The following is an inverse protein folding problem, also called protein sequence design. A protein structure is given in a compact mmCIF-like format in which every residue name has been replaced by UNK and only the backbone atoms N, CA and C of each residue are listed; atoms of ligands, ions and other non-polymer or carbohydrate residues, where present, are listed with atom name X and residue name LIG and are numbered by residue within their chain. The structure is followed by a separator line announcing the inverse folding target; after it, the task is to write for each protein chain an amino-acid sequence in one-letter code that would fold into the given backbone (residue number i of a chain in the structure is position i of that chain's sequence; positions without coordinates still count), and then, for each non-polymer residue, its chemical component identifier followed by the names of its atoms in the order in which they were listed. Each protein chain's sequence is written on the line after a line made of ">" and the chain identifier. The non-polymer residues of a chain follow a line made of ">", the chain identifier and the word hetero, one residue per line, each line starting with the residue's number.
data_IF_503197661361
#
_entry.id   IF_503197661361
#
_cell.length_a   1.000
_cell.length_b   1.000
_cell.length_c   1.000
_cell.angle_alpha   90.00
_cell.angle_beta   90.00
_cell.angle_gamma   90.00
#
_symmetry.space_group_name_H-M   'P 1'
#
loop_
_entity.id
_entity.type
_entity.pdbx_description
1 polymer ?
#
# COMPACT_ATOMS: atom_id res chain seq x y z
N UNK A 1 -18.23 -11.18 7.79
CA UNK A 1 -17.86 -10.47 9.27
C UNK A 1 -17.06 -8.66 7.93
N UNK A 2 -16.80 -7.79 9.22
CA UNK A 2 -16.56 -7.05 8.11
C UNK A 2 -15.50 -6.12 8.73
N UNK A 3 -14.46 -7.04 9.83
CA UNK A 3 -13.11 -6.57 10.06
C UNK A 3 -12.16 -7.15 8.96
N UNK A 4 -12.11 -7.39 7.99
CA UNK A 4 -11.33 -7.62 7.03
C UNK A 4 -10.94 -6.50 5.70
N UNK A 5 -9.71 -6.61 5.61
CA UNK A 5 -9.19 -5.15 4.93
C UNK A 5 -9.98 -5.29 3.35
N UNK A 6 -10.77 -6.54 2.74
CA UNK A 6 -10.83 -6.67 1.61
C UNK A 6 -11.46 -5.36 0.51
N UNK A 7 -12.07 -4.32 1.55
CA UNK A 7 -12.23 -3.14 0.58
C UNK A 7 -11.15 -1.98 -0.14
N UNK A 8 -9.98 -2.65 0.30
CA UNK A 8 -8.98 -2.08 -0.78
C UNK A 8 -8.74 -2.71 -2.18
N UNK A 9 -9.71 -3.33 -2.07
CA UNK A 9 -9.96 -3.64 -3.91
C UNK A 9 -10.98 -3.00 -4.32
N UNK A 10 -12.06 -2.13 -3.40
CA UNK A 10 -13.47 -1.70 -4.17
C UNK A 10 -12.53 -0.76 -5.03
N UNK A 11 -13.77 -0.38 -6.04
CA UNK A 11 -12.95 0.50 -7.21
C UNK A 11 -13.21 1.70 -6.74
N UNK A 12 -14.19 1.93 -5.72
CA UNK A 12 -13.87 3.20 -5.22
C UNK A 12 -12.67 3.55 -4.26
N UNK A 13 -11.68 2.65 -3.65
CA UNK A 13 -11.34 2.70 -2.63
C UNK A 13 -9.96 4.02 -3.02
N UNK A 14 -9.87 5.14 -2.12
CA UNK A 14 -8.98 5.43 -2.75
C UNK A 14 -7.18 5.56 -2.31
N UNK A 15 -6.77 4.74 -2.51
CA UNK A 15 -5.42 4.25 -2.92
C UNK A 15 -4.65 5.53 -3.14
N UNK A 16 -3.49 5.82 -2.02
CA UNK A 16 -2.55 7.20 -2.41
C UNK A 16 -1.53 6.13 -3.33
N UNK A 17 -1.19 7.23 -3.97
CA UNK A 17 -0.28 7.04 -5.12
C UNK A 17 1.35 6.78 -3.65
N UNK A 18 2.10 6.05 -4.60
CA UNK A 18 3.78 5.33 -4.31
C UNK A 18 4.54 6.84 -3.69
N UNK A 19 4.25 8.35 -4.47
CA UNK A 19 4.82 8.59 -3.95
C UNK A 19 4.46 9.92 -2.80
N UNK A 20 2.68 10.01 -3.15
CA UNK A 20 2.33 10.33 -1.27
C UNK A 20 2.75 9.46 0.04
N UNK A 21 2.76 8.32 -0.33
CA UNK A 21 3.38 7.59 0.94
C UNK A 21 4.74 7.60 1.12
N UNK A 22 5.49 8.06 -0.01
CA UNK A 22 6.92 8.60 0.60
C UNK A 22 6.97 9.67 0.88
N UNK A 23 6.34 10.79 0.81
CA UNK A 23 6.60 11.69 1.41
C UNK A 23 5.61 12.22 2.58
N UNK A 24 4.57 11.22 2.87
CA UNK A 24 4.01 10.36 3.89
C UNK A 24 5.60 10.09 5.38
N UNK A 25 5.72 9.36 4.86
CA UNK A 25 7.20 8.24 5.24
C UNK A 25 8.24 9.20 5.75
N UNK A 26 8.32 9.94 4.76
CA UNK A 26 9.47 10.87 4.73
C UNK A 26 9.55 12.39 6.04
N UNK A 27 7.93 12.33 6.60
CA UNK A 27 7.55 13.48 7.31
C UNK A 27 7.02 13.02 8.84
N UNK A 28 6.66 11.50 8.48
CA UNK A 28 6.12 10.70 10.14
C UNK A 28 6.68 9.72 10.69
N UNK A 29 8.08 9.36 9.58
CA UNK A 29 8.34 8.19 9.93
C UNK A 29 7.68 6.83 10.11
N UNK A 30 6.27 7.08 9.74
CA UNK A 30 5.81 5.16 9.68
C UNK A 30 4.41 5.40 8.37
N UNK A 31 3.59 4.56 8.35
CA UNK A 31 3.08 4.57 7.19
C UNK A 31 1.73 4.91 7.23
N UNK A 32 1.45 5.63 6.63
CA UNK A 32 -0.40 6.33 6.66
C UNK A 32 -0.98 5.26 6.92
N UNK A 33 -1.66 5.56 8.20
CA UNK A 33 -2.93 4.93 8.65
C UNK A 33 -2.36 3.81 9.81
N UNK A 34 -1.36 4.04 10.00
CA UNK A 34 -0.59 3.10 11.37
C UNK A 34 0.03 3.69 12.47
N UNK A 35 -0.26 3.09 13.49
CA UNK A 35 0.68 3.97 14.43
C UNK A 35 1.74 3.78 14.55
N UNK A 36 2.46 4.91 15.32
CA UNK A 36 4.03 5.02 15.59
C UNK A 36 4.53 4.10 16.36
N UNK A 37 5.48 3.68 16.21
CA UNK A 37 6.76 3.15 17.40
C UNK A 37 5.63 3.58 18.68
N UNK A 38 6.01 4.78 18.78
CA UNK A 38 5.69 5.45 20.17
C UNK A 38 4.20 5.15 20.55
N UNK A 39 3.27 5.67 19.54
CA UNK A 39 1.72 5.32 19.81
C UNK A 39 2.15 3.78 20.50
N UNK A 40 2.25 2.95 19.54
CA UNK A 40 1.96 1.79 19.78
C UNK A 40 2.64 1.00 21.42
N UNK A 41 3.43 1.74 21.63
CA UNK A 41 3.97 1.85 23.53
C UNK A 41 3.43 2.49 24.38
N UNK A 42 2.81 3.70 23.95
CA UNK A 42 2.04 4.29 25.14
C UNK A 42 0.41 3.42 25.29
N UNK A 43 0.13 3.28 23.92
CA UNK A 43 -1.51 2.79 23.90
C UNK A 43 -1.70 1.10 24.07
N UNK A 44 -0.66 0.40 23.93
CA UNK A 44 -0.97 -0.89 23.31
C UNK A 44 -1.64 -0.84 21.93
N UNK A 45 -1.20 -2.22 21.79
CA UNK A 45 -2.12 -2.46 20.32
C UNK A 45 -2.84 -3.95 20.25
N UNK A 46 -3.73 -3.90 19.63
CA UNK A 46 -5.00 -5.19 19.89
C UNK A 46 -4.20 -5.99 18.44
N UNK A 47 -4.08 -7.53 18.86
CA UNK A 47 -3.84 -8.09 17.57
C UNK A 47 -5.09 -8.32 16.84
N UNK A 48 -6.12 -8.22 16.98
CA UNK A 48 -6.87 -7.92 15.10
C UNK A 48 -6.64 -7.18 14.88
N UNK A 49 -6.88 -5.60 15.46
CA UNK A 49 -6.93 -4.28 14.72
C UNK A 49 -5.73 -4.31 13.90
N UNK A 50 -4.20 -4.80 14.52
CA UNK A 50 -2.82 -4.34 13.96
C UNK A 50 -2.70 -5.74 13.09
N UNK A 51 -3.27 -7.06 12.64
CA UNK A 51 -3.82 -7.77 11.77
C UNK A 51 -4.76 -7.16 10.34
N UNK A 52 -5.78 -6.67 11.00
CA UNK A 52 -6.35 -6.11 9.74
C UNK A 52 -6.02 -4.78 9.56
N UNK A 53 -5.05 -3.81 10.04
CA UNK A 53 -3.94 -2.82 9.12
C UNK A 53 -3.31 -3.32 8.36
N UNK A 54 -2.44 -4.48 9.05
CA UNK A 54 -1.47 -4.89 8.49
C UNK A 54 -2.18 -5.66 7.02
N UNK A 55 -3.20 -6.38 6.41
CA UNK A 55 -3.44 -6.87 5.83
C UNK A 55 -4.27 -5.41 4.55
N UNK A 56 -4.49 -4.42 5.68
CA UNK A 56 -4.74 -3.69 4.25
C UNK A 56 -3.55 -3.41 3.59
N UNK A 57 -2.44 -2.91 4.42
CA UNK A 57 -0.88 -2.54 3.51
C UNK A 57 -1.14 -3.46 2.36
N UNK A 58 -0.97 -4.83 2.94
CA UNK A 58 -0.54 -5.93 1.99
C UNK A 58 -1.83 -5.82 0.89
N UNK A 59 -2.67 -5.78 0.90
CA UNK A 59 -3.66 -5.65 -0.43
C UNK A 59 -3.21 -4.27 -1.00
N UNK A 60 -3.08 -2.97 -0.70
CA UNK A 60 -2.60 -1.97 -1.03
C UNK A 60 -0.96 -2.06 -1.57
N UNK A 61 0.36 -2.71 -1.65
CA UNK A 61 0.90 -3.12 -1.70
C UNK A 61 0.97 -3.78 -3.07
N UNK A 62 -0.12 -5.01 -3.10
CA UNK A 62 -0.49 -5.81 -4.04
C UNK A 62 -0.66 -4.71 -5.28
N UNK A 63 -1.80 -3.83 -4.91
CA UNK A 63 -2.60 -3.25 -6.46
C UNK A 63 -1.86 -2.17 -7.00
N UNK A 64 -0.53 -1.51 -5.91
CA UNK A 64 0.76 -1.31 -6.88
C UNK A 64 2.05 -2.14 -7.42
N UNK A 65 2.11 -3.08 -7.29
CA UNK A 65 2.73 -4.28 -7.64
C UNK A 65 2.44 -4.34 -9.21
N UNK A 66 0.77 -4.69 -9.41
CA UNK A 66 0.06 -5.18 -10.50
C UNK A 66 0.42 -4.22 -10.98
N UNK A 67 -0.03 -2.83 -10.52
CA UNK A 67 0.24 -2.02 -11.49
C UNK A 67 1.68 -1.20 -11.84
N UNK A 68 2.16 -1.66 -11.51
CA UNK A 68 4.24 -1.55 -11.89
C UNK A 68 4.52 -2.66 -12.64
N UNK A 69 3.81 -3.82 -12.70
CA UNK A 69 4.00 -4.91 -13.62
C UNK A 69 3.36 -5.19 -14.75
N UNK A 70 2.10 -4.08 -14.71
CA UNK A 70 1.61 -3.79 -15.98
C UNK A 70 2.79 -2.62 -16.99
N UNK A 71 2.90 -1.46 -16.20
CA UNK A 71 3.72 -0.33 -16.85
C UNK A 71 4.92 -1.34 -17.28
N UNK A 72 5.64 -1.90 -16.98
CA UNK A 72 6.55 -2.69 -17.10
C UNK A 72 6.84 -3.83 -17.68
N UNK A 73 5.75 -4.69 -18.46
CA UNK A 73 4.81 -5.02 -19.77
C UNK A 73 4.80 -3.86 -20.54
N UNK A 74 4.09 -2.65 -20.83
CA UNK A 74 4.23 -1.91 -21.96
C UNK A 74 5.95 -1.18 -21.77
N UNK A 75 6.40 -1.29 -21.12
CA UNK A 75 7.75 -0.49 -21.30
C UNK A 75 8.33 -1.52 -21.65
N UNK A 76 8.82 -2.67 -21.66
CA UNK A 76 9.48 -4.10 -22.42
C UNK A 76 9.24 -4.34 -24.07
N UNK A 77 7.51 -3.97 -24.01
CA UNK A 77 7.33 -3.83 -25.45
C UNK A 77 7.78 -2.43 -26.33
N UNK A 78 7.22 -1.61 -25.43
CA UNK A 78 8.00 -0.61 -26.14
C UNK A 78 9.45 -0.45 -26.38
N UNK A 79 10.38 -1.04 -25.38
CA UNK A 79 11.55 -1.26 -25.59
C UNK A 79 12.00 -1.88 -26.96
N UNK A 80 11.28 -3.25 -27.11
CA UNK A 80 11.02 -4.23 -28.25
C UNK A 80 11.02 -4.16 -29.55
N UNK A 81 10.03 -2.88 -29.70
CA UNK A 81 9.82 -2.33 -30.57
C UNK A 81 11.58 -1.39 -31.55
N UNK A 82 11.94 -0.77 -30.62
CA UNK A 82 12.87 0.01 -31.18
C UNK A 82 14.10 -1.02 -31.25
N UNK A 83 14.12 -2.12 -30.88
CA UNK A 83 15.24 -3.42 -31.38
C UNK A 83 15.25 -3.76 -32.88
N UNK A 84 13.54 -3.38 -33.24
CA UNK A 84 13.80 -4.51 -34.06
C UNK A 84 14.64 -3.56 -35.58
#
# INVERSE_FOLDING_TARGET
>A
MHGAADYVFDENYNLKSLSEVESYVNEHKHLPGMPSAAEMDANGVSVSKMSNLLLEKVEELTLHMIKLEKENAALKARVQEFEK
#
